data_IF_587088727795
#
_entry.id   IF_587088727795
#
_cell.length_a   1.000
_cell.length_b   1.000
_cell.length_c   1.000
_cell.angle_alpha   90.00
_cell.angle_beta   90.00
_cell.angle_gamma   90.00
#
_symmetry.space_group_name_H-M   'P 1'
#
loop_
_entity.id
_entity.type
_entity.pdbx_description
1 polymer ?
#
# COMPACT_ATOMS: atom_id res chain seq x y z
N UNK A 1 -20.98 -7.61 14.65
CA UNK A 1 -20.37 -8.24 13.88
C UNK A 1 -19.44 -8.31 13.29
N UNK A 2 -18.92 -9.15 13.19
CA UNK A 2 -17.57 -9.12 12.12
C UNK A 2 -18.09 -9.63 11.01
N UNK A 3 -18.00 -8.63 9.72
CA UNK A 3 -18.01 -8.55 8.15
C UNK A 3 -17.02 -9.55 7.46
N UNK A 4 -15.90 -10.24 8.01
CA UNK A 4 -15.11 -10.98 7.60
C UNK A 4 -15.51 -11.99 6.69
N UNK A 5 -14.66 -12.34 5.84
CA UNK A 5 -14.92 -13.60 4.88
C UNK A 5 -13.99 -14.75 4.96
N UNK A 6 -13.64 -14.95 6.20
CA UNK A 6 -12.82 -15.84 6.19
C UNK A 6 -12.76 -17.32 5.49
N UNK A 7 -11.68 -18.06 5.53
CA UNK A 7 -11.89 -19.07 4.96
C UNK A 7 -11.29 -20.61 6.17
N UNK A 8 -11.69 -21.15 6.45
CA UNK A 8 -11.42 -21.91 7.32
C UNK A 8 -11.56 -23.52 6.85
N UNK A 9 -10.65 -24.24 7.15
CA UNK A 9 -10.27 -25.97 7.26
C UNK A 9 -11.02 -26.69 8.08
N UNK A 10 -11.94 -27.18 8.08
CA UNK A 10 -12.38 -27.81 8.81
C UNK A 10 -12.29 -29.44 8.80
N UNK A 11 -11.74 -29.81 9.38
CA UNK A 11 -11.29 -31.15 10.05
C UNK A 11 -12.11 -32.17 10.98
N UNK A 12 -12.84 -33.16 10.15
CA UNK A 12 -13.74 -34.05 10.98
C UNK A 12 -13.48 -35.24 11.44
N UNK A 13 -13.68 -35.80 12.42
CA UNK A 13 -13.25 -37.52 13.14
C UNK A 13 -13.58 -38.12 12.19
N UNK A 14 -13.11 -39.26 11.87
CA UNK A 14 -13.10 -40.22 11.11
C UNK A 14 -14.55 -40.92 11.56
N UNK A 15 -15.46 -41.55 10.46
CA UNK A 15 -16.88 -42.04 10.55
C UNK A 15 -17.05 -42.63 9.71
N UNK A 16 -17.57 -43.96 9.62
CA UNK A 16 -17.87 -44.55 8.56
C UNK A 16 -19.12 -44.36 7.56
N UNK A 17 -19.84 -43.25 7.67
CA UNK A 17 -20.58 -42.53 7.24
C UNK A 17 -20.17 -41.05 6.20
N UNK A 18 -18.81 -40.62 6.44
CA UNK A 18 -18.23 -39.87 6.45
C UNK A 18 -17.30 -40.51 4.47
N UNK A 19 -17.56 -39.12 3.80
CA UNK A 19 -17.02 -39.54 2.59
C UNK A 19 -15.97 -38.48 2.32
N UNK A 20 -15.87 -37.43 2.91
CA UNK A 20 -14.49 -36.19 3.18
C UNK A 20 -14.45 -36.46 4.32
N UNK A 21 -13.29 -36.20 4.52
CA UNK A 21 -12.51 -36.12 6.08
C UNK A 21 -12.15 -34.51 6.15
N UNK A 22 -11.54 -33.85 5.11
CA UNK A 22 -11.64 -32.32 5.02
C UNK A 22 -12.40 -31.60 4.28
N UNK A 23 -12.68 -30.23 4.43
CA UNK A 23 -13.33 -29.28 3.65
C UNK A 23 -13.00 -28.06 3.93
N UNK A 24 -13.05 -26.83 3.05
CA UNK A 24 -12.62 -25.72 3.09
C UNK A 24 -14.48 -25.00 3.20
N UNK A 25 -14.26 -24.06 4.38
CA UNK A 25 -15.65 -23.32 4.36
C UNK A 25 -15.27 -21.76 4.41
N UNK A 26 -16.06 -20.93 3.54
CA UNK A 26 -16.54 -19.74 3.40
C UNK A 26 -17.13 -19.01 3.90
N UNK A 27 -16.85 -18.44 4.52
CA UNK A 27 -17.88 -17.23 5.47
C UNK A 27 -18.37 -16.67 4.88
N UNK A 28 -18.04 -16.16 3.60
CA UNK A 28 -18.84 -15.16 2.53
C UNK A 28 -19.78 -15.88 2.17
N UNK A 29 -20.19 -17.36 2.03
CA UNK A 29 -21.47 -18.11 1.46
C UNK A 29 -22.18 -18.21 2.43
N UNK A 30 -22.22 -17.97 3.79
CA UNK A 30 -23.01 -18.47 5.23
C UNK A 30 -23.98 -16.89 5.62
N UNK A 31 -24.74 -17.32 5.24
CA UNK A 31 -25.66 -16.08 5.77
C UNK A 31 -25.70 -15.74 7.23
N UNK A 32 -25.76 -14.33 7.67
CA UNK A 32 -25.28 -13.97 9.03
C UNK A 32 -26.86 -14.35 9.73
N UNK A 33 -26.78 -14.90 10.92
CA UNK A 33 -28.24 -14.86 11.35
C UNK A 33 -28.01 -13.95 12.74
N UNK A 34 -29.50 -13.57 13.39
CA UNK A 34 -28.95 -12.49 14.38
C UNK A 34 -28.41 -13.11 15.92
N UNK A 35 -27.83 -12.06 16.81
CA UNK A 35 -27.11 -12.45 17.63
C UNK A 35 -27.75 -13.39 18.84
N UNK A 36 -29.35 -14.20 18.99
CA UNK A 36 -29.69 -14.30 19.88
C UNK A 36 -30.30 -15.66 19.12
N UNK A 37 -29.95 -15.98 17.48
CA UNK A 37 -29.29 -17.42 16.92
C UNK A 37 -28.82 -18.61 17.31
N UNK A 38 -28.73 -20.04 17.59
CA UNK A 38 -28.27 -21.07 17.56
C UNK A 38 -26.92 -20.81 16.58
N UNK A 39 -26.77 -20.30 15.11
CA UNK A 39 -26.23 -19.75 14.60
C UNK A 39 -26.49 -20.69 13.25
N UNK A 40 -25.53 -20.80 12.32
CA UNK A 40 -25.22 -22.39 11.51
C UNK A 40 -24.34 -23.20 11.77
N UNK A 41 -25.05 -24.65 11.74
CA UNK A 41 -24.88 -25.73 11.52
C UNK A 41 -23.84 -26.38 10.51
N UNK A 42 -22.69 -26.16 10.19
CA UNK A 42 -21.45 -26.39 9.28
C UNK A 42 -21.82 -28.02 9.28
N UNK A 43 -21.04 -28.54 10.29
CA UNK A 43 -21.25 -30.27 10.22
C UNK A 43 -21.81 -30.90 11.07
N UNK A 44 -22.48 -32.07 10.76
CA UNK A 44 -23.02 -32.80 11.60
C UNK A 44 -22.27 -33.80 12.33
N UNK A 45 -20.77 -33.91 11.95
CA UNK A 45 -19.94 -34.83 12.49
C UNK A 45 -18.92 -34.09 13.77
N UNK A 46 -18.85 -34.86 14.08
CA UNK A 46 -17.59 -34.72 15.85
C UNK A 46 -16.43 -33.81 14.52
N UNK A 47 -16.09 -32.76 15.13
CA UNK A 47 -14.68 -32.27 14.44
C UNK A 47 -13.87 -32.29 15.02
N UNK A 48 -12.91 -32.67 14.36
CA UNK A 48 -11.20 -32.84 15.19
C UNK A 48 -10.55 -31.72 15.29
N UNK A 49 -10.31 -31.08 14.43
CA UNK A 49 -9.23 -29.59 14.29
C UNK A 49 -10.41 -28.72 13.31
N UNK A 50 -9.94 -27.60 13.28
CA UNK A 50 -10.52 -26.08 13.01
C UNK A 50 -8.81 -25.26 12.43
N UNK A 51 -8.76 -25.25 11.07
CA UNK A 51 -7.21 -24.61 10.61
C UNK A 51 -7.99 -23.40 9.94
N UNK A 52 -7.44 -21.51 10.01
CA UNK A 52 -7.40 -20.60 8.90
C UNK A 52 -7.18 -20.51 8.42
N UNK A 53 -7.33 -20.71 7.19
CA UNK A 53 -6.64 -20.84 5.66
C UNK A 53 -6.38 -19.76 5.31
N UNK A 54 -7.22 -18.85 4.94
CA UNK A 54 -7.03 -17.30 5.07
C UNK A 54 -8.08 -16.65 5.68
N UNK A 55 -7.03 -15.06 5.64
CA UNK A 55 -8.13 -14.44 6.84
C UNK A 55 -9.21 -13.80 5.39
N UNK A 56 -10.32 -13.20 5.87
CA UNK A 56 -11.50 -12.85 4.86
C UNK A 56 -11.11 -11.28 4.80
N UNK A 57 -11.06 -11.29 3.35
CA UNK A 57 -11.58 -9.77 2.93
C UNK A 57 -13.11 -9.32 3.37
N UNK A 58 -12.93 -7.91 4.18
CA UNK A 58 -14.37 -8.12 4.47
C UNK A 58 -15.73 -8.26 3.56
N UNK A 59 -16.68 -8.16 4.02
CA UNK A 59 -18.19 -8.32 2.82
C UNK A 59 -18.93 -7.47 3.21
N UNK A 60 -18.58 -6.61 4.40
CA UNK A 60 -20.12 -5.76 4.80
C UNK A 60 -19.14 -4.02 3.84
N UNK A 61 -20.22 -3.64 3.84
CA UNK A 61 -20.00 -2.15 3.49
C UNK A 61 -19.32 -1.31 4.49
N UNK A 62 -18.28 -1.18 3.79
CA UNK A 62 -17.18 -0.37 5.18
C UNK A 62 -17.90 1.25 5.94
N UNK A 63 -17.34 1.45 6.95
CA UNK A 63 -17.86 2.51 7.68
C UNK A 63 -17.19 3.81 7.12
N UNK A 64 -17.78 4.82 6.74
CA UNK A 64 -17.62 6.03 6.73
C UNK A 64 -17.20 6.75 7.48
N UNK A 65 -15.97 7.42 7.81
CA UNK A 65 -15.16 7.75 9.29
C UNK A 65 -15.07 9.23 8.71
N UNK A 66 -15.25 10.37 9.60
CA UNK A 66 -14.65 11.68 9.52
C UNK A 66 -13.95 11.62 10.90
N UNK A 67 -13.20 12.86 10.86
CA UNK A 67 -12.51 13.55 11.86
C UNK A 67 -12.97 14.87 12.35
N UNK A 68 -13.51 14.31 13.58
CA UNK A 68 -13.46 16.01 13.95
C UNK A 68 -11.91 16.69 15.03
N UNK A 69 -11.75 18.25 13.78
CA UNK A 69 -10.62 18.58 14.29
C UNK A 69 -11.15 19.21 15.93
N UNK A 70 -11.98 19.76 16.21
CA UNK A 70 -12.18 20.55 17.60
C UNK A 70 -12.12 19.37 18.62
N UNK A 71 -12.51 18.50 18.51
CA UNK A 71 -13.10 17.36 19.37
C UNK A 71 -11.59 16.26 19.73
N UNK A 72 -11.15 16.18 18.61
CA UNK A 72 -10.06 15.60 17.94
C UNK A 72 -10.39 14.16 18.31
N UNK A 73 -11.39 13.44 17.25
CA UNK A 73 -12.12 12.43 17.54
C UNK A 73 -12.27 11.91 16.24
N UNK A 74 -12.66 10.43 16.18
CA UNK A 74 -13.74 10.21 14.77
C UNK A 74 -15.21 9.78 15.30
N UNK A 75 -15.86 10.43 14.05
CA UNK A 75 -17.68 10.00 13.79
C UNK A 75 -17.90 9.83 12.54
N UNK A 76 -18.83 9.17 12.73
CA UNK A 76 -19.91 8.68 11.67
C UNK A 76 -20.71 9.54 11.11
N UNK A 77 -20.98 10.89 11.68
CA UNK A 77 -22.10 11.92 11.90
C UNK A 77 -21.76 12.62 10.41
N UNK A 78 -20.71 12.95 9.73
CA UNK A 78 -20.24 13.97 8.44
C UNK A 78 -19.66 14.81 8.99
N UNK A 79 -18.78 14.74 10.37
CA UNK A 79 -18.18 16.12 11.07
C UNK A 79 -17.14 16.06 11.08
N UNK A 80 -16.29 16.94 10.27
CA UNK A 80 -14.74 17.91 9.62
C UNK A 80 -14.62 16.99 9.01
N UNK A 81 -13.29 16.63 9.03
CA UNK A 81 -12.85 15.87 7.81
C UNK A 81 -12.78 14.87 7.51
N UNK A 82 -13.43 14.35 6.07
CA UNK A 82 -13.73 13.09 5.77
C UNK A 82 -12.45 11.88 5.65
N UNK A 83 -12.24 10.81 6.37
CA UNK A 83 -11.02 10.39 6.01
C UNK A 83 -10.85 8.83 4.74
N UNK A 84 -12.31 8.79 4.77
CA UNK A 84 -12.35 7.42 3.70
C UNK A 84 -13.94 6.50 4.12
N UNK A 85 -13.70 5.29 3.96
CA UNK A 85 -14.32 4.10 3.89
C UNK A 85 -13.45 3.60 4.77
N UNK A 86 -13.62 2.90 6.03
CA UNK A 86 -12.64 1.94 6.61
C UNK A 86 -13.46 0.52 6.76
N UNK A 87 -12.69 -0.33 6.66
CA UNK A 87 -13.32 -1.67 6.89
C UNK A 87 -11.99 -2.81 7.61
N UNK A 88 -12.34 -3.97 8.33
CA UNK A 88 -11.53 -4.78 8.83
C UNK A 88 -10.21 -4.49 9.11
N UNK A 89 -9.12 -4.83 8.77
CA UNK A 89 -7.67 -4.44 9.01
C UNK A 89 -7.24 -3.17 9.12
N UNK A 90 -8.01 -1.71 8.15
CA UNK A 90 -7.50 -0.66 7.97
C UNK A 90 -6.84 0.19 8.80
N UNK A 91 -6.13 0.63 8.89
CA UNK A 91 -5.60 2.05 9.98
C UNK A 91 -5.72 3.21 9.26
N UNK A 92 -5.89 3.97 10.42
CA UNK A 92 -5.31 5.49 10.17
C UNK A 92 -4.07 5.57 10.47
N UNK A 93 -3.44 6.52 9.69
CA UNK A 93 -2.07 7.35 9.76
C UNK A 93 -2.15 8.76 10.15
N UNK A 94 -1.21 8.88 11.21
CA UNK A 94 -1.03 10.10 11.76
C UNK A 94 0.24 10.59 11.76
N UNK A 95 0.35 11.56 11.05
CA UNK A 95 2.19 12.46 11.06
C UNK A 95 1.78 13.45 12.27
N UNK A 96 2.63 13.96 13.49
CA UNK A 96 2.87 15.00 13.77
C UNK A 96 3.97 15.83 13.44
N UNK A 97 4.06 16.95 14.52
CA UNK A 97 4.80 18.26 14.26
C UNK A 97 6.25 17.88 14.45
N UNK A 98 6.12 16.58 15.15
CA UNK A 98 7.77 16.17 16.07
C UNK A 98 8.56 15.50 14.95
N UNK A 99 7.70 15.29 13.19
CA UNK A 99 8.32 14.06 12.44
C UNK A 99 8.19 12.82 12.72
N UNK A 100 7.70 12.43 13.34
CA UNK A 100 7.23 10.79 13.42
C UNK A 100 5.88 10.35 13.32
N UNK A 101 5.34 9.55 12.75
CA UNK A 101 4.07 8.82 12.49
C UNK A 101 3.69 7.91 13.11
N UNK A 102 2.50 7.38 13.56
CA UNK A 102 2.19 6.57 14.17
C UNK A 102 0.63 6.00 13.07
N UNK A 103 0.39 4.43 13.40
CA UNK A 103 -0.54 4.29 13.06
C UNK A 103 -1.86 3.39 14.12
N UNK A 104 -2.92 4.30 13.58
CA UNK A 104 -4.30 3.45 14.56
C UNK A 104 -5.50 3.36 13.98
N UNK A 105 -6.26 2.28 15.16
CA UNK A 105 -7.40 1.82 14.26
C UNK A 105 -8.55 2.49 14.20
N UNK A 106 -9.72 2.39 13.63
CA UNK A 106 -10.32 3.43 13.16
C UNK A 106 -11.83 3.61 14.24
N UNK A 107 -11.18 2.63 15.67
CA UNK A 107 -12.23 3.09 16.56
C UNK A 107 -12.94 4.57 17.09
N UNK A 108 -14.33 4.23 16.78
CA UNK A 108 -15.00 5.85 17.77
C UNK A 108 -13.86 6.53 18.99
N UNK A 109 -13.98 5.41 20.28
CA UNK A 109 -13.49 5.99 20.90
C UNK A 109 -12.05 6.45 21.12
N UNK A 110 -11.10 6.37 19.98
CA UNK A 110 -9.79 6.59 19.65
C UNK A 110 -9.57 8.09 19.96
N UNK A 111 -9.04 8.83 20.79
CA UNK A 111 -8.70 9.99 21.01
C UNK A 111 -6.93 10.62 20.11
N UNK A 112 -7.13 11.85 19.61
CA UNK A 112 -6.02 12.59 18.88
C UNK A 112 -5.66 13.46 19.26
N UNK A 113 -3.78 13.28 19.02
CA UNK A 113 -3.26 14.62 19.41
C UNK A 113 -3.30 16.05 18.75
N UNK A 114 -3.32 16.78 19.47
CA UNK A 114 -3.41 18.41 18.80
C UNK A 114 -2.34 18.89 17.65
N UNK A 115 -1.41 18.30 17.90
CA UNK A 115 -0.11 18.13 16.69
C UNK A 115 -0.26 17.63 15.97
N UNK A 116 -1.03 17.05 15.17
CA UNK A 116 -0.85 16.64 14.18
C UNK A 116 -0.69 17.52 12.66
N UNK A 117 0.19 17.09 11.87
CA UNK A 117 0.00 17.34 10.40
C UNK A 117 -0.73 16.78 9.88
N UNK A 118 -1.00 15.79 9.72
CA UNK A 118 -1.65 14.61 8.87
C UNK A 118 -2.24 13.77 9.55
N UNK A 119 -4.11 13.68 9.04
CA UNK A 119 -4.57 12.53 9.68
C UNK A 119 -5.10 12.09 7.91
N UNK A 120 -5.48 10.65 8.21
CA UNK A 120 -5.88 9.91 6.66
C UNK A 120 -5.72 8.55 6.89
N UNK A 121 -6.54 8.26 5.75
CA UNK A 121 -6.40 6.32 5.61
C UNK A 121 -5.21 6.20 5.21
N UNK A 122 -4.64 5.27 6.12
CA UNK A 122 -3.21 4.33 6.05
C UNK A 122 -3.42 3.70 4.14
N UNK A 123 -2.35 4.05 3.20
CA UNK A 123 -2.05 3.85 1.74
C UNK A 123 -0.75 3.41 1.56
N UNK A 124 -0.07 2.26 1.70
CA UNK A 124 0.72 1.75 1.69
C UNK A 124 1.58 1.97 0.44
N UNK A 125 0.67 2.69 -0.44
CA UNK A 125 0.84 2.75 -2.24
C UNK A 125 1.13 4.17 -2.69
N UNK A 126 0.79 5.25 -1.67
CA UNK A 126 0.47 6.66 -1.89
C UNK A 126 2.09 7.06 -1.33
N UNK A 127 3.14 7.53 -2.37
CA UNK A 127 4.12 8.23 -2.28
C UNK A 127 3.69 9.65 -1.42
N UNK A 128 4.76 10.01 -0.32
CA UNK A 128 4.94 10.94 0.17
C UNK A 128 6.39 12.20 -0.19
N UNK A 129 6.52 13.52 -0.52
CA UNK A 129 7.57 13.68 0.08
C UNK A 129 7.59 14.75 1.35
N UNK A 130 8.94 14.20 1.76
CA UNK A 130 9.40 15.33 3.12
C UNK A 130 10.33 16.16 3.12
N UNK A 131 10.38 17.35 3.54
CA UNK A 131 11.26 18.33 3.65
C UNK A 131 12.01 18.87 5.12
N UNK A 132 13.01 18.40 5.28
CA UNK A 132 13.61 18.12 6.72
C UNK A 132 15.03 19.48 6.63
N UNK A 133 15.33 19.83 7.79
CA UNK A 133 16.71 20.00 8.17
C UNK A 133 17.29 19.34 8.61
N UNK A 134 18.93 18.54 8.51
CA UNK A 134 19.74 18.02 9.60
C UNK A 134 20.44 18.76 10.46
N UNK A 135 20.14 18.47 11.73
CA UNK A 135 20.94 19.17 12.38
C UNK A 135 22.36 19.02 12.55
N UNK A 136 22.81 17.74 12.15
CA UNK A 136 24.23 17.44 12.47
C UNK A 136 24.91 17.94 10.77
N UNK A 137 24.23 18.10 9.49
CA UNK A 137 24.88 18.51 8.14
C UNK A 137 24.84 19.89 8.04
N UNK A 138 23.87 20.46 8.85
CA UNK A 138 23.33 21.95 9.14
C UNK A 138 22.75 22.16 7.80
N UNK A 139 21.98 21.32 6.93
CA UNK A 139 21.78 21.50 5.16
C UNK A 139 20.28 21.14 5.40
N UNK A 140 19.61 21.07 4.15
CA UNK A 140 18.31 20.95 4.09
C UNK A 140 18.27 19.57 3.10
N UNK A 141 17.42 19.06 3.46
CA UNK A 141 17.07 17.54 2.49
C UNK A 141 15.87 17.05 2.10
N UNK A 142 15.67 16.63 1.27
CA UNK A 142 14.28 16.27 0.46
C UNK A 142 14.25 14.55 0.62
N UNK A 143 13.61 13.95 0.55
CA UNK A 143 13.14 12.63 0.91
C UNK A 143 11.52 12.34 0.18
N UNK A 144 11.56 11.57 -1.16
CA UNK A 144 10.40 10.84 -0.93
C UNK A 144 10.47 9.39 -0.40
N UNK A 145 9.51 9.29 -0.07
CA UNK A 145 8.92 7.38 0.46
C UNK A 145 7.58 7.18 0.32
N UNK A 146 7.21 6.14 0.80
CA UNK A 146 6.16 5.06 1.14
C UNK A 146 6.12 5.02 2.83
N UNK A 147 4.94 5.03 3.35
CA UNK A 147 5.01 4.99 4.69
C UNK A 147 5.16 3.20 5.06
N UNK A 148 5.55 2.77 5.66
CA UNK A 148 5.97 1.10 6.04
C UNK A 148 4.31 0.75 6.73
N UNK A 149 4.01 -0.40 6.92
CA UNK A 149 3.03 -1.17 7.60
C UNK A 149 3.65 -1.07 8.89
N UNK A 150 3.37 -0.55 10.20
CA UNK A 150 4.14 -0.37 11.58
C UNK A 150 2.78 -1.12 12.16
N UNK A 151 3.10 -1.64 13.44
CA UNK A 151 2.15 -2.33 14.72
C UNK A 151 1.92 -1.13 15.04
N UNK A 152 -0.08 -1.19 14.82
CA UNK A 152 -0.46 -0.04 15.91
C UNK A 152 -0.17 0.87 17.52
N UNK A 153 0.30 1.59 17.41
CA UNK A 153 0.38 2.16 18.50
C UNK A 153 2.13 2.45 18.46
N UNK A 154 2.65 1.99 17.44
CA UNK A 154 3.86 1.90 17.51
C UNK A 154 4.65 3.49 16.58
N UNK A 155 5.62 3.95 17.35
CA UNK A 155 5.96 5.36 16.78
C UNK A 155 6.87 5.39 15.76
N UNK A 156 7.22 6.10 14.50
CA UNK A 156 8.36 5.73 13.67
C UNK A 156 9.01 7.06 13.44
N UNK A 157 10.10 7.31 13.54
CA UNK A 157 10.50 8.65 12.95
C UNK A 157 10.75 8.99 11.63
N UNK A 158 10.03 10.10 10.59
CA UNK A 158 10.55 10.59 9.48
C UNK A 158 11.37 10.92 9.52
N UNK A 159 12.35 11.77 10.53
CA UNK A 159 13.39 12.96 10.14
C UNK A 159 14.60 12.03 10.87
N UNK A 160 15.62 12.93 11.08
CA UNK A 160 16.90 12.28 11.67
C UNK A 160 16.83 12.69 12.90
N UNK A 161 16.99 11.95 14.07
CA UNK A 161 17.10 11.98 15.63
C UNK A 161 18.40 12.99 15.91
N UNK A 162 19.03 13.32 15.11
CA UNK A 162 20.16 14.37 15.31
C UNK A 162 19.86 15.24 16.02
N UNK A 163 20.39 16.09 16.82
CA UNK A 163 19.92 17.11 17.67
C UNK A 163 19.73 18.32 16.70
N UNK A 164 18.58 19.26 16.41
CA UNK A 164 18.69 19.81 15.94
C UNK A 164 17.84 19.44 14.63
N UNK A 165 18.27 18.63 14.15
CA UNK A 165 16.87 18.32 13.22
C UNK A 165 15.59 18.55 13.17
N UNK A 166 14.95 19.37 12.46
CA UNK A 166 13.68 20.11 12.28
C UNK A 166 12.62 19.27 10.80
N UNK A 167 11.25 18.78 11.33
CA UNK A 167 10.43 19.01 10.24
C UNK A 167 9.86 19.83 9.65
N UNK A 168 9.87 19.95 8.46
CA UNK A 168 9.60 21.54 7.90
C UNK A 168 8.27 21.51 7.12
N UNK A 169 8.24 20.33 5.84
CA UNK A 169 6.64 20.27 5.55
C UNK A 169 6.95 18.59 4.61
N UNK A 170 5.58 18.27 4.52
CA UNK A 170 5.31 16.95 4.37
C UNK A 170 4.11 17.32 3.18
N UNK A 171 4.09 16.87 1.76
CA UNK A 171 3.54 16.07 0.62
C UNK A 171 2.95 15.36 0.48
N UNK A 172 1.75 14.61 -0.23
CA UNK A 172 1.79 13.65 -1.44
C UNK A 172 1.95 13.98 -2.65
N UNK A 173 1.25 15.66 -2.23
CA UNK A 173 1.01 16.11 -4.18
C UNK A 173 2.02 15.84 -4.97
N UNK A 174 2.43 15.30 -6.21
CA UNK A 174 3.59 15.42 -7.30
C UNK A 174 3.64 16.66 -7.59
N UNK A 175 2.57 17.80 -7.94
CA UNK A 175 2.68 19.03 -8.25
C UNK A 175 3.22 20.34 -7.15
N UNK A 176 3.08 19.46 -6.11
CA UNK A 176 4.18 20.75 -4.86
C UNK A 176 5.12 21.20 -5.67
N UNK A 177 5.05 22.53 -5.55
CA UNK A 177 6.60 23.46 -6.29
C UNK A 177 7.51 23.88 -4.72
N UNK A 178 8.70 23.72 -4.26
CA UNK A 178 9.32 24.49 -3.30
C UNK A 178 9.96 25.79 -4.03
N UNK A 179 9.66 26.82 -3.22
CA UNK A 179 10.29 27.98 -4.16
C UNK A 179 11.41 28.34 -2.56
N UNK A 180 12.31 27.98 -3.05
CA UNK A 180 13.77 28.31 -1.90
C UNK A 180 14.69 29.57 -2.28
N UNK A 181 14.57 30.29 -1.55
CA UNK A 181 15.60 31.63 -1.51
C UNK A 181 16.83 31.33 -1.02
N UNK A 182 18.02 31.24 -1.79
CA UNK A 182 19.68 30.75 -1.44
C UNK A 182 20.01 32.54 -1.57
N UNK A 183 21.09 32.14 -0.73
CA UNK A 183 22.18 33.22 -0.80
C UNK A 183 23.59 32.41 -1.71
N UNK A 184 23.82 33.02 -2.85
CA UNK A 184 24.89 32.38 -3.57
C UNK A 184 26.48 33.10 -3.13
N UNK A 185 27.57 32.17 -3.11
CA UNK A 185 28.67 32.57 -3.13
C UNK A 185 29.13 33.09 -2.15
N UNK A 186 30.40 33.74 -2.04
CA UNK A 186 31.04 34.33 -0.55
C UNK A 186 30.70 36.01 -1.06
N UNK A 187 29.83 36.63 -2.65
CA UNK A 187 28.68 37.53 -2.28
C UNK A 187 27.67 37.76 -2.04
N UNK A 188 27.07 36.62 -1.28
CA UNK A 188 25.89 36.34 -0.89
C UNK A 188 25.01 37.24 -1.66
N UNK A 189 25.00 36.99 -3.42
CA UNK A 189 23.82 37.00 -4.12
C UNK A 189 22.89 36.45 -3.97
N UNK A 190 21.40 36.51 -3.64
CA UNK A 190 20.25 36.37 -3.30
C UNK A 190 19.43 35.95 -4.69
N UNK A 191 19.56 34.30 -5.08
CA UNK A 191 18.40 33.60 -5.91
C UNK A 191 17.24 32.97 -5.31
N UNK A 192 16.21 33.04 -6.19
CA UNK A 192 15.51 31.85 -5.96
C UNK A 192 14.93 30.98 -6.62
N UNK A 193 14.82 29.57 -6.23
CA UNK A 193 15.38 28.29 -6.72
C UNK A 193 13.90 27.80 -6.47
N UNK A 194 13.20 27.33 -7.68
CA UNK A 194 11.72 26.74 -7.86
C UNK A 194 11.91 25.01 -8.33
N UNK A 195 11.86 24.50 -7.11
CA UNK A 195 12.02 22.94 -7.56
C UNK A 195 10.60 22.02 -7.50
N UNK A 196 10.22 21.42 -8.12
CA UNK A 196 9.46 20.43 -8.24
C UNK A 196 9.58 18.78 -7.55
N UNK A 197 9.41 18.52 -6.55
CA UNK A 197 9.63 17.41 -5.86
C UNK A 197 9.17 16.21 -6.19
N UNK A 198 8.96 15.89 -7.31
CA UNK A 198 8.46 14.18 -7.81
C UNK A 198 9.56 14.92 -9.21
N UNK A 199 10.03 15.70 -9.34
CA UNK A 199 11.54 14.98 -10.39
C UNK A 199 12.49 15.26 -9.52
N UNK A 200 12.98 15.98 -8.18
CA UNK A 200 13.97 16.61 -7.53
C UNK A 200 14.52 14.85 -7.02
N UNK A 201 13.41 13.97 -6.98
CA UNK A 201 14.06 13.01 -6.19
C UNK A 201 12.70 11.73 -6.43
N UNK A 202 13.47 10.30 -6.49
CA UNK A 202 12.74 9.26 -6.68
C UNK A 202 12.32 8.86 -5.50
N UNK A 203 11.23 7.97 -5.55
CA UNK A 203 10.69 7.34 -4.15
C UNK A 203 12.17 5.89 -3.30
N UNK A 204 12.27 6.62 -2.25
CA UNK A 204 13.88 5.63 -1.79
C UNK A 204 12.86 5.34 -0.25
N UNK A 205 13.86 4.46 0.28
CA UNK A 205 13.18 4.07 1.90
C UNK A 205 12.95 4.71 2.64
N UNK A 206 12.34 4.61 3.81
CA UNK A 206 11.91 5.76 4.83
C UNK A 206 12.58 6.31 5.60
N UNK A 207 13.83 5.67 5.87
CA UNK A 207 14.81 5.23 6.44
C UNK A 207 16.27 6.36 5.79
N UNK A 208 16.20 6.74 4.66
CA UNK A 208 16.88 7.57 3.73
C UNK A 208 17.20 8.61 4.75
N UNK A 209 18.40 9.46 4.18
CA UNK A 209 18.10 10.48 4.80
C UNK A 209 17.58 11.52 3.08
N UNK A 210 17.29 11.07 2.30
CA UNK A 210 16.87 12.13 1.17
C UNK A 210 18.01 12.60 0.28
N UNK A 211 17.88 13.40 -0.33
CA UNK A 211 19.11 14.43 -1.25
C UNK A 211 19.24 15.76 -0.76
N UNK A 212 20.30 16.63 -0.81
CA UNK A 212 20.75 17.44 -0.50
C UNK A 212 19.98 18.62 -1.26
N UNK A 213 19.33 19.63 -0.70
CA UNK A 213 18.53 20.55 -1.03
C UNK A 213 18.76 21.91 -1.85
N UNK A 214 20.53 22.10 -1.48
CA UNK A 214 21.48 23.13 -1.64
C UNK A 214 22.54 22.90 -0.93
N UNK A 215 23.88 23.50 -1.49
CA UNK A 215 25.06 23.53 -0.94
C UNK A 215 24.96 24.98 -0.13
N UNK A 216 24.64 25.77 -0.52
CA UNK A 216 24.30 27.58 -0.42
C UNK A 216 23.18 27.78 0.94
N UNK A 217 23.05 28.81 1.53
CA UNK A 217 22.98 29.50 2.57
C UNK A 217 21.82 29.42 2.09
N UNK A 218 20.31 29.17 3.02
CA UNK A 218 18.81 29.44 2.76
C UNK A 218 18.20 30.28 3.81
N UNK A 219 17.55 30.99 3.12
CA UNK A 219 16.97 32.44 4.09
C UNK A 219 15.82 31.73 4.01
N UNK A 220 14.75 31.57 3.50
CA UNK A 220 13.68 31.01 3.49
C UNK A 220 13.03 29.96 2.56
N UNK A 221 11.92 28.99 3.06
CA UNK A 221 11.74 27.59 2.28
C UNK A 221 9.97 28.11 2.44
N UNK A 222 9.36 27.88 1.16
CA UNK A 222 8.16 28.08 1.17
C UNK A 222 7.61 26.90 0.17
N UNK A 223 6.36 26.13 0.31
CA UNK A 223 5.91 25.40 -0.35
C UNK A 223 4.32 25.52 -1.00
N UNK A 224 4.34 25.27 -2.12
CA UNK A 224 2.82 26.15 -3.07
C UNK A 224 3.03 24.75 -3.88
N UNK A 225 1.49 24.62 -3.52
CA UNK A 225 0.51 23.27 -3.85
C UNK A 225 0.70 22.36 -3.28
N UNK A 226 0.45 22.58 -1.38
CA UNK A 226 1.13 21.76 -0.83
C UNK A 226 -0.46 20.51 -0.64
N UNK A 227 -1.30 21.00 -0.78
CA UNK A 227 -2.72 20.54 -0.81
C UNK A 227 -2.89 19.06 -1.32
N UNK A 228 -3.45 17.97 -1.05
CA UNK A 228 -3.15 16.84 -1.35
C UNK A 228 -4.78 16.94 -2.32
N UNK A 229 -4.99 16.89 -3.49
CA UNK A 229 -5.98 16.72 -3.95
C UNK A 229 -6.54 15.41 -3.57
N UNK A 230 -7.77 15.36 -2.85
CA UNK A 230 -8.86 14.68 -2.56
C UNK A 230 -9.15 14.00 -3.74
N UNK A 231 -8.64 12.95 -3.95
CA UNK A 231 -9.47 12.14 -5.26
C UNK A 231 -10.67 11.34 -5.06
N UNK A 232 -11.42 12.07 -4.20
CA UNK A 232 -12.87 11.64 -3.96
C UNK A 232 -13.93 12.70 -3.82
N UNK A 233 -13.99 13.59 -5.42
CA UNK A 233 -14.76 14.66 -5.45
C UNK A 233 -15.62 14.10 -6.05
N UNK A 234 -16.34 12.49 -6.35
CA UNK A 234 -17.61 12.56 -7.60
C UNK A 234 -18.44 11.98 -6.17
N UNK A 235 -18.98 13.06 -5.54
CA UNK A 235 -20.70 12.61 -5.01
C UNK A 235 -21.43 12.98 -5.89
N UNK A 236 -22.27 11.90 -6.29
CA UNK A 236 -22.84 11.90 -7.30
C UNK A 236 -24.04 13.54 -7.23
N UNK A 237 -23.98 13.70 -7.75
CA UNK A 237 -25.01 15.50 -8.21
C UNK A 237 -26.18 14.67 -8.30
N UNK A 238 -26.84 14.62 -7.95
CA UNK A 238 -28.67 14.40 -7.38
C UNK A 238 -29.10 15.71 -8.94
N UNK A 239 -29.99 14.61 -10.09
CA UNK A 239 -30.05 15.81 -11.19
C UNK A 239 -30.92 16.62 -11.00
N UNK A 240 -30.77 18.13 -10.86
CA UNK A 240 -31.73 19.17 -10.82
C UNK A 240 -32.05 19.04 -12.15
N UNK A 241 -33.44 18.24 -12.82
CA UNK A 241 -34.09 18.76 -13.56
C UNK A 241 -35.00 20.02 -13.28
N UNK A 242 -34.44 21.15 -13.79
CA UNK A 242 -35.56 22.14 -14.27
C UNK A 242 -34.81 23.03 -15.40
N UNK A 243 -35.20 23.65 -16.28
CA UNK A 243 -35.72 25.02 -16.78
C UNK A 243 -37.12 25.21 -17.01
N UNK A 244 -37.31 26.49 -16.86
CA UNK A 244 -38.85 27.42 -17.12
C UNK A 244 -39.45 26.97 -18.07
N UNK A 245 -41.02 27.35 -17.85
CA UNK A 245 -42.55 27.22 -18.61
C UNK A 245 -42.53 28.42 -19.60
N UNK A 246 -42.71 29.02 -20.85
CA UNK A 246 -43.76 29.44 -21.39
C UNK A 246 -43.89 28.79 -22.95
N UNK A 247 -44.35 29.27 -23.59
CA UNK A 247 -46.65 29.31 -23.34
C UNK A 247 -46.56 29.01 -24.89
N UNK A 248 -48.23 28.42 -24.34
CA UNK A 248 -49.32 28.03 -25.09
C UNK A 248 -49.34 27.92 -26.92
N UNK A 249 -50.10 27.04 -26.99
CA UNK A 249 -51.05 26.90 -28.35
C UNK A 249 -52.05 25.30 -28.17
N UNK A 250 -53.16 26.17 -27.61
CA UNK A 250 -54.46 24.57 -27.52
C UNK A 250 -54.09 24.05 -28.96
N UNK A 251 -54.90 23.08 -28.95
CA UNK A 251 -55.69 22.60 -30.08
C UNK A 251 -56.29 20.52 -29.41
N UNK A 252 -57.60 20.57 -29.88
CA UNK A 252 -58.02 19.15 -28.89
C UNK A 252 -57.99 17.83 -29.73
N UNK A 253 -58.51 17.21 -29.15
CA UNK A 253 -59.11 15.80 -29.06
C UNK A 253 -58.78 14.56 -29.77
N UNK A 254 -59.13 13.39 -28.96
CA UNK A 254 -59.22 12.21 -29.48
C UNK A 254 -57.93 11.64 -29.79
N UNK A 255 -57.48 10.44 -29.28
CA UNK A 255 -59.15 9.06 -29.11
C UNK A 255 -57.90 7.93 -27.77
N UNK A 256 -58.37 7.77 -27.21
CA UNK A 256 -58.53 5.77 -26.95
C UNK A 256 -59.26 5.25 -27.91
N UNK A 257 -58.56 3.69 -28.04
CA UNK A 257 -59.40 2.91 -27.25
C UNK A 257 -58.73 1.54 -26.78
N UNK A 258 -58.95 0.98 -25.94
CA UNK A 258 -59.37 -0.48 -25.40
C UNK A 258 -59.72 -1.22 -25.88
N UNK A 259 -59.23 -2.98 -26.34
CA UNK A 259 -59.01 -3.83 -25.21
C UNK A 259 -59.00 -4.88 -25.62
N UNK A 260 -58.44 -5.95 -25.33
CA UNK A 260 -58.22 -7.47 -24.82
C UNK A 260 -57.39 -8.17 -26.04
N UNK A 261 -57.09 -9.40 -25.85
CA UNK A 261 -57.42 -10.25 -24.43
C UNK A 261 -56.22 -12.14 -24.78
N UNK A 262 -56.02 -12.02 -23.73
CA UNK A 262 -55.23 -13.34 -23.69
C UNK A 262 -55.08 -14.63 -24.73
N UNK A 263 -54.28 -15.42 -25.51
CA UNK A 263 -54.26 -16.38 -24.84
C UNK A 263 -52.22 -17.42 -25.29
N UNK A 264 -51.67 -18.01 -24.77
CA UNK A 264 -50.66 -18.82 -24.93
C UNK A 264 -51.74 -20.23 -24.63
N UNK A 265 -51.21 -21.54 -25.02
CA UNK A 265 -49.94 -22.15 -25.51
C UNK A 265 -49.69 -23.32 -26.79
N UNK A 266 -48.33 -23.52 -26.28
CA UNK A 266 -48.00 -25.09 -26.98
C UNK A 266 -47.17 -25.41 -28.18
N UNK A 267 -46.19 -25.71 -27.69
CA UNK A 267 -45.01 -27.00 -28.44
C UNK A 267 -44.73 -27.07 -29.57
N UNK A 268 -43.69 -26.85 -30.26
CA UNK A 268 -42.92 -28.28 -30.47
C UNK A 268 -41.76 -28.36 -30.49
N UNK A 269 -41.34 -29.83 -30.46
CA UNK A 269 -40.04 -30.87 -30.24
C UNK A 269 -39.03 -30.63 -31.51
N UNK A 270 -38.11 -31.07 -31.04
CA UNK A 270 -36.98 -31.64 -31.64
C UNK A 270 -36.44 -31.33 -33.13
N UNK A 271 -35.02 -31.16 -33.36
CA UNK A 271 -34.42 -32.42 -33.64
C UNK A 271 -32.51 -32.70 -33.38
N UNK A 272 -32.37 -33.29 -33.21
CA UNK A 272 -30.93 -34.11 -32.84
C UNK A 272 -30.30 -34.28 -33.82
N UNK A 273 -28.85 -34.28 -34.22
CA UNK A 273 -27.84 -35.08 -35.35
C UNK A 273 -26.50 -34.30 -34.82
N UNK A 274 -25.56 -35.18 -34.33
CA UNK A 274 -23.89 -35.02 -34.38
C UNK A 274 -23.86 -35.59 -35.05
N UNK A 275 -21.79 -36.06 -35.64
CA UNK A 275 -21.44 -35.03 -35.77
C UNK A 275 -19.94 -35.85 -37.00
N UNK A 276 -19.18 -35.24 -38.05
CA UNK A 276 -18.02 -35.49 -38.10
C UNK A 276 -16.87 -34.72 -38.56
N UNK A 277 -15.88 -34.92 -37.98
CA UNK A 277 -14.13 -34.86 -38.10
C UNK A 277 -13.57 -34.04 -38.97
N UNK A 278 -12.56 -33.42 -38.41
CA UNK A 278 -11.04 -32.76 -38.92
C UNK A 278 -10.95 -33.52 -40.37
N UNK A 279 -10.13 -32.33 -40.87
CA UNK A 279 -8.36 -32.64 -41.02
C UNK A 279 -7.78 -31.16 -40.99
N UNK A 280 -6.92 -31.42 -40.26
CA UNK A 280 -5.65 -30.62 -40.38
C UNK A 280 -4.43 -29.72 -41.48
N UNK A 281 -3.84 -28.25 -41.54
CA UNK A 281 -3.06 -28.02 -41.37
C UNK A 281 -2.59 -27.12 -40.68
N UNK A 282 -0.92 -26.70 -40.76
CA UNK A 282 -0.30 -25.83 -39.94
C UNK A 282 0.55 -24.34 -40.10
N UNK A 283 0.41 -23.56 -39.18
CA UNK A 283 1.58 -22.53 -39.38
C UNK A 283 2.13 -22.31 -38.04
N UNK A 284 3.13 -22.43 -37.23
CA UNK A 284 3.97 -22.16 -36.16
C UNK A 284 4.71 -20.44 -36.62
N UNK A 285 5.01 -19.60 -35.40
CA UNK A 285 5.65 -18.75 -35.03
C UNK A 285 5.75 -18.89 -33.64
N UNK A 286 7.65 -19.40 -33.53
CA UNK A 286 8.17 -19.74 -31.83
C UNK A 286 9.11 -18.21 -32.11
N UNK A 287 9.50 -18.01 -30.82
CA UNK A 287 10.34 -16.76 -30.53
C UNK A 287 10.81 -17.92 -28.85
N UNK A 288 12.03 -18.30 -28.93
CA UNK A 288 12.72 -18.86 -27.84
C UNK A 288 13.15 -17.75 -27.17
N UNK A 289 14.15 -17.96 -25.85
CA UNK A 289 14.91 -17.24 -24.89
C UNK A 289 16.31 -17.54 -24.94
N UNK A 290 16.87 -16.18 -24.13
CA UNK A 290 18.14 -15.82 -24.97
C UNK A 290 18.97 -15.85 -22.99
N UNK A 291 19.72 -17.25 -23.10
CA UNK A 291 20.79 -17.37 -22.12
C UNK A 291 21.99 -17.61 -21.90
N UNK A 292 22.83 -16.64 -21.95
CA UNK A 292 24.56 -17.08 -21.74
C UNK A 292 25.81 -17.06 -22.80
N UNK A 293 26.42 -16.34 -22.82
CA UNK A 293 27.98 -16.47 -23.46
C UNK A 293 28.82 -17.26 -22.85
N UNK A 294 29.65 -18.57 -23.63
CA UNK A 294 30.36 -19.32 -23.36
C UNK A 294 31.40 -18.84 -24.56
N UNK A 295 32.87 -18.16 -23.96
CA UNK A 295 33.98 -17.73 -25.23
C UNK A 295 35.24 -19.34 -24.99
N UNK A 296 35.50 -19.43 -25.94
CA UNK A 296 36.40 -20.78 -26.68
C UNK A 296 37.28 -19.37 -26.64
N UNK A 297 39.02 -19.76 -26.08
CA UNK A 297 40.24 -19.48 -26.94
C UNK A 297 40.81 -20.83 -27.60
N UNK A 298 41.54 -21.06 -28.75
CA UNK A 298 42.45 -20.30 -28.62
C UNK A 298 43.43 -19.40 -30.22
N UNK A 299 44.61 -19.27 -29.87
CA UNK A 299 46.04 -18.96 -30.67
C UNK A 299 46.65 -18.31 -29.96
N UNK A 300 48.30 -18.54 -29.83
CA UNK A 300 49.14 -17.98 -29.27
C UNK A 300 49.96 -16.96 -30.35
N UNK A 301 50.44 -15.80 -29.47
CA UNK A 301 52.01 -15.61 -30.14
C UNK A 301 52.46 -14.38 -29.15
N UNK A 302 53.88 -15.12 -28.78
CA UNK A 302 55.25 -14.21 -28.03
C UNK A 302 55.66 -13.28 -27.79
N UNK A 303 56.23 -12.48 -26.94
CA UNK A 303 57.26 -11.76 -26.40
C UNK A 303 57.35 -11.52 -24.99
N UNK A 304 58.89 -12.10 -24.58
CA UNK A 304 59.12 -11.49 -23.55
C UNK A 304 59.55 -10.13 -22.86
N UNK A 305 59.24 -9.62 -20.67
CA UNK A 305 59.74 -9.44 -20.57
C UNK A 305 59.20 -9.32 -18.91
N UNK A 306 60.35 -9.48 -17.95
CA UNK A 306 60.16 -9.56 -16.80
C UNK A 306 60.99 -8.69 -16.00
N UNK A 307 61.35 -7.54 -14.93
CA UNK A 307 60.32 -7.90 -14.08
C UNK A 307 60.13 -6.52 -13.25
N UNK A 308 59.39 -5.99 -11.89
CA UNK A 308 59.72 -4.84 -11.41
C UNK A 308 58.86 -5.40 -10.20
N UNK A 309 59.43 -5.05 -9.23
CA UNK A 309 58.44 -5.18 -7.40
C UNK A 309 57.42 -4.46 -7.06
N UNK A 310 56.67 -4.72 -6.06
CA UNK A 310 55.85 -4.75 -4.40
C UNK A 310 55.53 -3.19 -4.24
N UNK A 311 54.86 -2.94 -3.49
CA UNK A 311 54.69 -3.86 -2.34
C UNK A 311 53.07 -4.44 -1.75
N UNK A 312 52.96 -5.35 -1.40
CA UNK A 312 51.81 -6.16 -0.67
C UNK A 312 52.27 -5.60 1.09
N UNK A 313 51.07 -5.35 1.50
CA UNK A 313 51.12 -4.63 3.28
C UNK A 313 50.26 -5.85 3.61
N UNK A 314 51.19 -6.44 4.92
CA UNK A 314 50.45 -7.60 5.18
C UNK A 314 49.64 -7.15 6.50
N UNK A 315 48.44 -7.81 6.85
CA UNK A 315 47.67 -7.12 7.89
C UNK A 315 48.02 -8.03 9.38
N UNK A 316 48.21 -7.74 10.19
CA UNK A 316 48.48 -8.71 11.76
C UNK A 316 47.02 -8.51 12.01
N UNK A 317 46.35 -9.61 12.40
CA UNK A 317 45.92 -9.92 12.96
C UNK A 317 46.07 -9.67 15.13
N UNK A 318 46.19 -9.52 15.63
CA UNK A 318 46.29 -9.57 16.86
C UNK A 318 45.01 -10.12 17.80
N UNK A 319 45.21 -11.49 18.40
CA UNK A 319 44.26 -12.42 18.99
C UNK A 319 44.65 -11.67 20.23
N UNK A 320 43.22 -11.02 20.73
CA UNK A 320 43.02 -11.08 22.35
C UNK A 320 42.63 -12.18 23.19
N UNK A 321 43.50 -12.16 23.76
CA UNK A 321 43.49 -13.40 25.04
C UNK A 321 44.08 -14.64 24.32
N UNK A 322 45.55 -14.79 25.00
CA UNK A 322 46.14 -16.30 24.27
C UNK A 322 46.05 -17.45 25.19
N UNK A 323 44.96 -17.19 26.59
CA UNK A 323 45.16 -17.82 27.42
C UNK A 323 44.04 -18.84 27.66
N UNK A 324 43.28 -18.87 26.46
CA UNK A 324 41.49 -19.61 26.34
C UNK A 324 41.78 -20.86 25.78
N UNK A 325 42.78 -21.65 25.03
CA UNK A 325 42.27 -22.82 23.89
C UNK A 325 43.33 -23.60 24.13
N UNK A 326 43.77 -24.52 25.13
CA UNK A 326 44.19 -25.67 24.69
C UNK A 326 44.07 -26.85 24.05
N UNK A 327 44.53 -26.53 23.06
CA UNK A 327 44.44 -27.58 22.15
C UNK A 327 45.74 -28.36 21.93
N UNK A 328 45.52 -29.85 22.09
CA UNK A 328 46.58 -30.94 21.80
C UNK A 328 47.06 -30.94 20.32
N UNK A 329 47.95 -31.15 20.16
CA UNK A 329 48.38 -31.83 18.75
C UNK A 329 47.79 -32.68 17.88
N UNK A 330 46.94 -32.85 18.69
CA UNK A 330 45.52 -33.98 17.48
C UNK A 330 44.42 -33.17 17.27
N UNK A 331 44.17 -32.01 17.20
CA UNK A 331 43.30 -31.37 17.42
C UNK A 331 41.49 -31.37 17.84
N UNK A 332 41.80 -32.19 18.84
CA UNK A 332 40.39 -32.90 19.70
C UNK A 332 40.38 -31.89 21.07
N UNK A 333 38.99 -30.95 20.67
CA UNK A 333 38.55 -29.93 21.91
C UNK A 333 37.65 -31.53 22.97
N UNK A 334 38.37 -31.71 23.95
CA UNK A 334 37.45 -32.51 25.23
C UNK A 334 36.51 -31.41 25.33
N UNK A 335 35.07 -31.76 25.00
CA UNK A 335 34.18 -31.28 25.75
C UNK A 335 33.36 -32.60 26.37
N UNK A 336 33.44 -32.15 27.78
CA UNK A 336 31.98 -32.68 28.65
C UNK A 336 32.06 -31.50 28.92
#
# INVERSE_FOLDING_TARGET
PNGEAEIVTVQLKPHTKLKTLQFDLDYAEIAIKGRGSQGNIVSKYPVKKILLKSKGVSTLSGLKIWYDELLRRLNVDGRGKYLGEFDGDDKILQVHKEGWYELSTFELSNHFDADLILIQKFDPEKPFAVVQFEGKAKNYFIKRFLFEPIAVGKKMSLISEEQGSKFMYLTSNPAAILTVDVLKGKTQIPETLEIVLADFIDVKGIKANGNRLTQHEVKKIEISNNEEEDLTAEEPTESKLSPDTAVIEETQDEQLPEVASAEEPAVIQAEEKQPVAEPAEKAAVVKQPWGKPTVAQPNKESADVKPADKPVKDIKLEITNPDDVDIDDKGQTKLF
#
